data_IF_882087405446
#
_entry.id   IF_882087405446
#
_cell.length_a   1.000
_cell.length_b   1.000
_cell.length_c   1.000
_cell.angle_alpha   90.00
_cell.angle_beta   90.00
_cell.angle_gamma   90.00
#
_symmetry.space_group_name_H-M   'P 1'
#
loop_
_entity.id
_entity.type
_entity.pdbx_description
1 polymer ?
#
# COMPACT_ATOMS: atom_id res chain seq x y z
N UNK A 1 -3.57 -18.97 -9.14
CA UNK A 1 -2.84 -17.94 -8.22
C UNK A 1 -3.76 -16.95 -7.87
N UNK A 2 -3.87 -16.40 -6.16
CA UNK A 2 -5.18 -15.57 -6.30
C UNK A 2 -4.86 -14.55 -6.30
N UNK A 3 -5.66 -13.43 -6.59
CA UNK A 3 -5.51 -12.00 -6.87
C UNK A 3 -5.26 -11.09 -5.46
N UNK A 4 -4.02 -11.25 -5.10
CA UNK A 4 -3.83 -10.26 -3.70
C UNK A 4 -5.06 -8.62 -3.84
N UNK A 5 -5.95 -8.90 -3.01
CA UNK A 5 -6.67 -7.86 -2.70
C UNK A 5 -5.80 -6.50 -2.40
N UNK A 6 -6.15 -5.40 -2.90
CA UNK A 6 -5.36 -4.08 -2.57
C UNK A 6 -6.74 -3.54 -1.98
N UNK A 7 -6.55 -3.28 -0.63
CA UNK A 7 -7.45 -2.57 0.13
C UNK A 7 -7.59 -0.63 -0.15
N UNK A 8 -8.44 0.11 -0.42
CA UNK A 8 -8.42 1.24 -0.60
C UNK A 8 -8.75 2.00 0.66
N UNK A 9 -7.98 2.65 1.63
CA UNK A 9 -8.72 2.87 2.79
C UNK A 9 -8.03 4.82 3.32
N UNK A 10 -8.74 5.35 3.92
CA UNK A 10 -8.36 6.54 4.13
C UNK A 10 -7.22 6.73 5.19
N UNK A 11 -6.78 8.14 5.06
CA UNK A 11 -5.18 7.88 5.44
C UNK A 11 -5.04 7.77 6.79
N UNK A 12 -6.26 8.28 7.67
CA UNK A 12 -6.55 7.63 8.82
C UNK A 12 -6.12 6.49 9.26
N UNK A 13 -7.03 5.57 8.96
CA UNK A 13 -6.84 4.64 8.78
C UNK A 13 -5.48 3.83 8.65
N UNK A 14 -5.12 4.64 7.48
CA UNK A 14 -3.32 3.55 7.34
C UNK A 14 -2.55 3.95 7.82
N UNK A 15 -2.75 5.18 8.49
CA UNK A 15 -1.43 5.43 10.03
C UNK A 15 -2.21 4.21 11.45
N UNK A 16 -3.30 3.63 11.21
CA UNK A 16 -3.70 3.02 12.08
C UNK A 16 -2.62 1.65 11.71
N UNK A 17 -3.20 0.93 10.40
CA UNK A 17 -2.20 -0.03 10.27
C UNK A 17 -1.08 -0.29 10.18
N UNK A 18 0.10 0.76 10.11
CA UNK A 18 0.50 1.09 10.31
C UNK A 18 1.80 0.94 11.61
N UNK A 19 0.86 1.59 12.88
CA UNK A 19 1.13 1.86 14.00
C UNK A 19 0.92 0.34 14.76
N UNK A 20 -0.52 -0.20 14.21
CA UNK A 20 -0.69 -1.73 15.09
C UNK A 20 -0.35 -2.77 14.06
N UNK A 21 0.71 -2.37 13.31
CA UNK A 21 0.88 -3.76 12.05
C UNK A 21 -0.12 -4.48 11.54
N UNK A 22 -1.64 -4.33 12.01
CA UNK A 22 -2.79 -4.97 11.60
C UNK A 22 -3.77 -4.03 11.28
N UNK A 23 -4.78 -4.95 10.31
CA UNK A 23 -4.95 -5.63 9.78
C UNK A 23 -3.91 -6.26 9.08
N UNK A 24 -3.53 -7.22 8.72
CA UNK A 24 -2.45 -8.04 7.68
C UNK A 24 -3.00 -7.62 6.22
N UNK A 25 -2.24 -6.84 5.10
CA UNK A 25 -2.79 -7.21 4.04
C UNK A 25 -1.72 -6.00 3.22
N UNK A 26 -2.74 -5.62 1.59
CA UNK A 26 -2.49 -4.74 0.72
C UNK A 26 -3.03 -3.43 0.99
N UNK A 27 -2.44 -2.29 1.00
CA UNK A 27 -3.65 -1.03 1.62
C UNK A 27 -2.87 0.00 0.84
N UNK A 28 -3.92 0.83 0.38
CA UNK A 28 -3.48 2.01 -0.29
C UNK A 28 -4.65 3.24 0.11
N UNK A 29 -3.77 4.31 -0.16
CA UNK A 29 -4.47 5.34 0.26
C UNK A 29 -3.84 7.41 -0.38
N UNK A 30 -4.55 7.71 -0.76
CA UNK A 30 -4.68 8.95 -1.68
C UNK A 30 -4.25 10.49 -0.64
N UNK A 31 -2.66 10.67 -0.32
CA UNK A 31 -2.52 11.76 0.35
C UNK A 31 -2.26 13.38 -0.53
N UNK A 32 -3.17 14.15 -0.73
CA UNK A 32 -3.06 15.50 -1.35
C UNK A 32 -2.90 14.76 -2.91
N UNK A 33 -1.40 14.71 -3.44
CA UNK A 33 -0.93 14.62 -4.49
C UNK A 33 -0.16 13.32 -4.63
N UNK A 34 -0.46 12.75 -3.37
CA UNK A 34 0.86 11.49 -3.53
C UNK A 34 -0.64 10.16 -3.29
N UNK A 35 0.21 9.03 -3.86
CA UNK A 35 -0.46 7.87 -3.51
C UNK A 35 0.55 6.62 -2.04
N UNK A 36 0.24 6.58 -1.25
CA UNK A 36 1.08 5.68 -0.17
C UNK A 36 0.01 4.73 -0.23
N UNK A 37 1.48 2.82 -1.08
CA UNK A 37 1.12 1.85 -0.59
C UNK A 37 1.88 1.30 0.22
N UNK A 38 0.93 0.48 1.34
CA UNK A 38 1.49 -0.05 2.56
C UNK A 38 1.14 -1.47 2.06
N UNK A 39 2.19 -2.59 2.27
CA UNK A 39 2.44 -4.12 2.24
C UNK A 39 2.95 -4.39 3.44
N UNK A 40 1.80 -4.80 4.47
CA UNK A 40 1.80 -5.05 5.64
C UNK A 40 1.27 -6.46 5.94
N UNK A 41 1.73 -7.31 4.79
CA UNK A 41 1.12 -8.96 4.51
C UNK A 41 2.34 -9.97 5.58
N UNK A 42 3.47 -8.94 6.17
CA UNK A 42 4.20 -9.95 6.67
C UNK A 42 4.16 -9.73 8.64
N UNK A 43 3.46 -8.14 8.69
CA UNK A 43 3.33 -7.34 9.55
C UNK A 43 4.85 -6.24 9.71
N UNK A 44 5.52 -6.35 8.86
CA UNK A 44 6.41 -5.51 9.06
C UNK A 44 5.84 -3.97 8.19
N UNK A 45 4.97 -3.97 7.56
CA UNK A 45 4.38 -2.50 6.86
C UNK A 45 5.49 -1.65 6.19
N UNK A 46 6.05 -2.67 5.05
CA UNK A 46 6.99 -1.65 3.92
C UNK A 46 5.90 -0.35 3.30
N UNK A 47 6.14 0.39 3.52
CA UNK A 47 5.59 1.84 3.05
C UNK A 47 6.28 2.28 1.72
N UNK A 48 5.62 3.15 0.99
CA UNK A 48 6.64 3.70 -0.12
C UNK A 48 5.46 4.81 -0.94
N UNK A 49 5.73 5.58 -1.32
CA UNK A 49 5.20 6.91 -1.93
C UNK A 49 5.58 7.18 -3.35
N UNK A 50 3.93 7.17 -4.11
CA UNK A 50 3.83 7.70 -5.61
C UNK A 50 3.45 8.28 -6.16
N UNK A 51 3.81 9.40 -7.01
CA UNK A 51 3.25 10.37 -7.97
C UNK A 51 1.97 9.73 -8.55
N UNK A 52 1.58 8.48 -9.01
CA UNK A 52 0.71 8.21 -9.72
C UNK A 52 0.09 6.67 -9.30
N UNK A 53 -1.13 6.27 -9.03
CA UNK A 53 -1.88 5.49 -8.51
C UNK A 53 -1.33 4.19 -9.10
N UNK A 54 -1.24 3.91 -10.52
CA UNK A 54 -0.63 3.14 -10.87
C UNK A 54 0.65 2.53 -10.57
N UNK A 55 1.21 3.70 -10.26
CA UNK A 55 2.80 2.72 -9.89
C UNK A 55 2.63 2.13 -8.43
N UNK A 56 2.22 2.48 -7.59
CA UNK A 56 1.98 2.18 -6.16
C UNK A 56 0.96 0.58 -6.41
N UNK A 57 0.39 0.85 -7.12
CA UNK A 57 -0.40 -1.08 -7.51
C UNK A 57 0.22 -1.95 -7.90
N UNK A 58 1.63 -0.98 -8.49
CA UNK A 58 2.31 -1.89 -9.22
C UNK A 58 3.39 -2.83 -8.02
N UNK A 59 3.69 -1.75 -7.62
CA UNK A 59 4.56 -1.85 -6.30
C UNK A 59 3.76 -3.17 -5.37
N UNK A 60 2.71 -2.59 -4.65
CA UNK A 60 2.05 -3.77 -4.23
C UNK A 60 1.29 -5.02 -4.79
N UNK A 61 2.01 -5.54 -5.56
CA UNK A 61 1.73 -6.77 -6.41
C UNK A 61 3.31 -7.01 -7.17
N UNK A 62 4.67 -6.66 -6.61
CA UNK A 62 6.04 -6.98 -6.58
C UNK A 62 6.29 -7.00 -8.04
N UNK A 63 5.22 -6.14 -8.73
CA UNK A 63 5.71 -5.57 -10.26
C UNK A 63 6.43 -4.58 -10.29
N UNK A 64 7.52 -4.15 -9.78
CA UNK A 64 8.73 -3.30 -10.44
C UNK A 64 8.73 -2.84 -11.78
N UNK A 65 8.75 -2.05 -11.80
CA UNK A 65 9.31 -1.59 -13.16
C UNK A 65 10.51 -0.94 -13.45
N UNK A 66 11.66 -2.06 -13.83
CA UNK A 66 12.84 -1.84 -14.13
C UNK A 66 13.42 -0.72 -15.40
N UNK A 67 13.01 0.51 -14.79
CA UNK A 67 13.71 1.78 -15.88
C UNK A 67 14.63 2.03 -15.57
#
# INVERSE_FOLDING_TARGET
MSRTKIHRVLPEYLCQIMEHRTPCGLFLTKERRTWVAVDNTTGDAWTEEFSRKHQAMRWLRGKFEVN
#
